data_IF_476391832745
#
_entry.id   IF_476391832745
#
_cell.length_a   1.000
_cell.length_b   1.000
_cell.length_c   1.000
_cell.angle_alpha   90.00
_cell.angle_beta   90.00
_cell.angle_gamma   90.00
#
_symmetry.space_group_name_H-M   'P 1'
#
loop_
_entity.id
_entity.type
_entity.pdbx_description
1 polymer ?
#
# COMPACT_ATOMS: atom_id res chain seq x y z
N UNK A 1 22.91 44.44 -2.19
CA UNK A 1 22.18 44.73 -0.91
C UNK A 1 21.44 43.57 0.16
N UNK A 2 21.41 44.22 1.39
CA UNK A 2 20.36 42.84 1.71
C UNK A 2 19.19 43.82 2.14
N UNK A 3 18.08 42.70 1.59
CA UNK A 3 16.99 42.90 1.82
C UNK A 3 15.82 43.51 3.26
N UNK A 4 15.08 44.11 3.16
CA UNK A 4 14.27 44.76 4.17
C UNK A 4 13.69 43.44 5.15
N UNK A 5 13.52 43.75 6.69
CA UNK A 5 12.99 42.79 6.97
C UNK A 5 11.41 42.80 6.77
N UNK A 6 10.46 41.50 7.21
CA UNK A 6 9.57 41.70 6.58
C UNK A 6 8.65 42.98 8.03
N UNK A 7 7.50 43.13 7.38
CA UNK A 7 7.38 44.48 8.25
C UNK A 7 5.99 43.55 9.26
N UNK A 8 5.73 42.81 8.91
CA UNK A 8 5.12 41.32 10.54
C UNK A 8 4.60 40.11 9.69
N UNK A 9 4.26 39.42 10.60
CA UNK A 9 4.18 37.89 10.89
C UNK A 9 2.81 37.69 10.02
N UNK A 10 2.24 38.50 9.05
CA UNK A 10 1.06 37.95 7.75
C UNK A 10 1.79 36.80 6.80
N UNK A 11 0.74 36.42 6.32
CA UNK A 11 1.30 35.75 4.92
C UNK A 11 1.87 36.47 3.72
N UNK A 12 3.34 36.24 3.93
CA UNK A 12 4.09 37.31 2.95
C UNK A 12 5.19 36.29 2.99
N UNK A 13 5.91 36.46 1.34
CA UNK A 13 7.41 36.26 1.23
C UNK A 13 7.93 36.43 0.29
N UNK A 14 9.70 36.54 0.48
CA UNK A 14 10.28 37.41 -0.66
C UNK A 14 10.51 36.10 -1.60
N UNK A 15 10.17 36.40 -2.73
CA UNK A 15 10.40 35.33 -4.01
C UNK A 15 11.32 36.08 -4.88
N UNK A 16 12.05 35.44 -5.87
CA UNK A 16 12.67 35.62 -6.63
C UNK A 16 11.81 36.78 -7.98
N UNK A 17 12.12 37.79 -8.54
CA UNK A 17 11.35 38.16 -9.73
C UNK A 17 11.47 37.22 -10.89
N UNK A 18 10.19 36.93 -11.78
CA UNK A 18 10.45 36.11 -12.90
C UNK A 18 11.48 36.93 -13.98
N UNK A 19 12.36 36.31 -13.95
CA UNK A 19 13.82 36.66 -15.09
C UNK A 19 13.62 36.50 -16.97
N UNK A 20 12.41 37.34 -16.80
CA UNK A 20 11.97 37.05 -18.11
C UNK A 20 12.02 35.94 -18.96
N UNK A 21 12.05 35.95 -20.51
CA UNK A 21 11.78 34.49 -20.78
C UNK A 21 12.52 34.18 -20.56
N UNK A 22 13.51 33.81 -19.57
CA UNK A 22 14.47 32.75 -19.11
C UNK A 22 14.39 32.31 -17.92
N UNK A 23 13.41 32.74 -16.88
CA UNK A 23 12.18 32.05 -16.15
C UNK A 23 13.94 32.69 -14.74
N UNK A 24 13.41 32.33 -13.46
CA UNK A 24 13.69 32.59 -12.49
C UNK A 24 15.34 32.26 -12.04
N UNK A 25 16.33 32.09 -13.03
CA UNK A 25 17.59 31.77 -13.43
C UNK A 25 18.24 32.93 -13.54
N UNK A 26 17.54 33.90 -13.42
CA UNK A 26 18.90 35.13 -13.35
C UNK A 26 19.04 35.87 -12.29
N UNK A 27 20.31 35.55 -11.55
CA UNK A 27 20.77 36.22 -10.76
C UNK A 27 22.06 37.34 -10.88
N UNK A 28 21.27 38.36 -10.60
CA UNK A 28 22.61 39.42 -10.76
C UNK A 28 23.31 39.90 -9.54
N UNK A 29 23.36 39.02 -8.61
CA UNK A 29 24.14 38.77 -7.58
C UNK A 29 23.53 40.34 -6.95
N UNK A 30 22.50 40.65 -7.14
CA UNK A 30 22.00 41.92 -6.07
C UNK A 30 20.44 41.38 -5.26
N UNK A 31 20.02 40.92 -4.37
CA UNK A 31 19.37 40.83 -3.70
C UNK A 31 17.66 42.13 -3.89
N UNK A 32 18.41 43.07 -3.88
CA UNK A 32 17.11 44.16 -4.47
C UNK A 32 16.47 44.18 -5.78
N UNK A 33 17.42 43.63 -6.72
CA UNK A 33 16.86 43.66 -8.05
C UNK A 33 16.19 42.30 -8.50
N UNK A 34 16.89 40.96 -7.46
CA UNK A 34 16.23 39.68 -7.75
C UNK A 34 14.93 39.43 -6.95
N UNK A 35 14.77 40.38 -6.35
CA UNK A 35 13.76 39.58 -4.82
C UNK A 35 12.15 40.87 -5.07
N UNK A 36 11.21 40.34 -5.11
CA UNK A 36 10.39 41.55 -4.65
C UNK A 36 9.14 40.75 -3.54
N UNK A 37 8.68 41.22 -2.62
CA UNK A 37 7.54 40.95 -1.65
C UNK A 37 6.27 40.63 -2.23
N UNK A 38 5.97 39.26 -2.09
CA UNK A 38 4.72 38.48 -2.04
C UNK A 38 3.86 38.88 -0.87
N UNK A 39 2.83 38.73 -1.27
CA UNK A 39 1.36 38.66 -0.33
C UNK A 39 0.06 38.67 -0.80
N UNK A 40 -0.70 37.50 -0.72
CA UNK A 40 -0.41 36.77 0.04
C UNK A 40 1.10 35.56 -0.33
N UNK A 41 2.11 35.09 0.01
CA UNK A 41 2.79 33.96 -0.03
C UNK A 41 2.49 32.49 -1.14
N UNK A 42 3.35 32.89 -1.99
CA UNK A 42 2.82 32.31 -3.20
C UNK A 42 4.00 30.79 -3.56
N UNK A 43 3.87 29.88 -2.36
CA UNK A 43 5.21 28.85 -2.54
C UNK A 43 5.12 27.87 -3.76
N UNK A 44 5.97 28.00 -4.77
CA UNK A 44 6.34 27.08 -5.40
C UNK A 44 7.22 25.90 -5.12
N UNK A 45 6.35 24.70 -5.74
CA UNK A 45 7.32 23.57 -5.62
C UNK A 45 7.48 22.73 -7.11
N UNK A 46 8.66 21.31 -7.23
CA UNK A 46 8.72 21.25 -8.46
C UNK A 46 7.53 20.43 -9.16
N UNK A 47 6.42 20.92 -9.09
CA UNK A 47 4.81 20.51 -9.49
C UNK A 47 4.13 21.43 -9.92
N UNK A 48 4.68 22.86 -9.09
CA UNK A 48 3.97 24.59 -9.81
C UNK A 48 3.38 24.75 -11.30
N UNK A 49 2.51 24.91 -11.44
CA UNK A 49 2.13 25.28 -12.79
C UNK A 49 2.52 26.32 -13.89
N UNK A 50 3.48 26.41 -14.66
CA UNK A 50 3.99 27.35 -15.60
C UNK A 50 2.75 28.44 -15.88
N UNK A 51 2.56 29.62 -15.67
CA UNK A 51 1.51 30.41 -16.48
C UNK A 51 1.58 30.26 -17.70
N UNK A 52 0.86 29.87 -18.55
CA UNK A 52 0.73 30.04 -19.97
C UNK A 52 0.62 31.75 -20.69
N UNK A 53 1.40 31.35 -21.70
CA UNK A 53 1.63 32.64 -22.20
C UNK A 53 0.37 33.19 -23.06
N UNK A 54 0.14 34.59 -22.53
CA UNK A 54 -0.92 35.23 -23.00
C UNK A 54 -0.90 35.14 -24.50
N UNK A 55 -1.58 34.65 -25.14
CA UNK A 55 -1.45 35.17 -27.07
C UNK A 55 -1.83 36.59 -27.59
N UNK A 56 -0.26 37.13 -28.30
CA UNK A 56 -0.87 38.65 -28.72
C UNK A 56 -1.29 38.66 -29.32
N UNK A 57 -2.24 39.71 -30.30
CA UNK A 57 -3.45 39.41 -31.19
C UNK A 57 -2.58 39.88 -32.07
N UNK A 58 -2.49 39.00 -33.47
CA UNK A 58 -2.03 39.62 -34.86
C UNK A 58 -2.89 40.13 -35.68
N UNK A 59 -2.47 41.37 -36.55
CA UNK A 59 -3.30 42.26 -36.80
C UNK A 59 -4.35 42.12 -37.82
N UNK A 60 -5.50 42.63 -38.05
CA UNK A 60 -6.56 42.44 -39.22
C UNK A 60 -6.33 43.09 -39.82
N UNK A 61 -6.48 42.38 -41.51
CA UNK A 61 -6.08 42.58 -42.76
C UNK A 61 -7.68 42.31 -43.21
N UNK A 62 -8.11 43.32 -43.86
CA UNK A 62 -9.02 43.60 -44.74
C UNK A 62 -9.11 43.23 -45.82
N UNK A 63 -10.28 42.86 -46.46
CA UNK A 63 -10.99 42.05 -47.50
C UNK A 63 -10.59 43.07 -48.65
N UNK A 64 -10.25 42.58 -50.42
CA UNK A 64 -10.37 42.73 -51.53
C UNK A 64 -11.19 42.10 -52.42
N UNK A 65 -12.02 42.67 -52.85
CA UNK A 65 -13.05 41.48 -53.88
C UNK A 65 -12.56 41.39 -55.11
N UNK A 66 -12.41 40.00 -55.63
CA UNK A 66 -12.03 40.13 -57.77
C UNK A 66 -12.61 38.33 -57.55
N UNK A 67 -12.77 38.30 -58.92
CA UNK A 67 -14.39 37.94 -59.13
C UNK A 67 -14.30 36.43 -59.78
N UNK A 68 -15.75 36.36 -59.97
CA UNK A 68 -16.46 35.02 -60.76
C UNK A 68 -15.62 34.01 -61.81
N UNK A 69 -15.97 32.78 -61.51
CA UNK A 69 -15.72 31.93 -61.66
C UNK A 69 -15.11 30.98 -63.01
N UNK A 70 -14.46 31.01 -63.48
CA UNK A 70 -13.85 30.20 -64.78
C UNK A 70 -14.52 28.54 -64.30
N UNK A 71 -14.91 27.69 -65.61
CA UNK A 71 -15.12 26.50 -65.51
C UNK A 71 -13.70 25.61 -65.05
N UNK A 72 -13.44 25.13 -64.39
CA UNK A 72 -12.03 24.25 -64.35
C UNK A 72 -12.93 23.14 -64.82
N UNK A 73 -12.09 21.95 -65.38
CA UNK A 73 -12.27 20.13 -65.51
C UNK A 73 -12.45 19.46 -64.32
N UNK A 74 -13.77 18.74 -64.50
CA UNK A 74 -13.55 17.70 -63.54
C UNK A 74 -12.77 16.66 -63.83
N UNK A 75 -11.70 16.87 -62.26
CA UNK A 75 -10.81 15.55 -62.48
C UNK A 75 -11.03 14.50 -62.28
N UNK A 76 -10.57 13.44 -62.72
CA UNK A 76 -11.07 11.76 -63.00
C UNK A 76 -10.56 11.44 -61.30
N UNK A 77 -11.01 10.80 -60.19
CA UNK A 77 -11.17 9.76 -59.01
C UNK A 77 -9.23 9.43 -59.30
N UNK A 78 -8.42 9.75 -58.29
CA UNK A 78 -7.26 9.33 -58.50
C UNK A 78 -7.30 8.20 -57.67
N UNK A 79 -7.01 6.99 -57.10
CA UNK A 79 -7.58 5.93 -56.02
C UNK A 79 -6.58 6.30 -54.62
N UNK A 80 -7.12 6.77 -53.98
CA UNK A 80 -6.29 7.13 -52.48
C UNK A 80 -5.67 6.09 -52.02
N UNK A 81 -4.44 6.34 -51.67
CA UNK A 81 -3.88 5.84 -50.81
C UNK A 81 -4.43 5.27 -49.44
N UNK A 82 -3.97 4.09 -49.06
CA UNK A 82 -4.47 3.66 -47.58
C UNK A 82 -3.89 4.12 -46.57
N UNK A 83 -4.29 4.54 -45.67
CA UNK A 83 -3.56 4.72 -44.57
C UNK A 83 -2.64 3.87 -44.22
N UNK A 84 -1.60 4.32 -43.87
CA UNK A 84 0.07 3.77 -43.61
C UNK A 84 -0.48 3.78 -41.94
N UNK A 85 -0.35 2.78 -40.90
CA UNK A 85 -0.62 2.26 -40.13
C UNK A 85 0.73 3.23 -39.24
N UNK A 86 0.66 4.16 -38.36
CA UNK A 86 1.69 4.76 -37.96
C UNK A 86 2.00 3.54 -36.65
N UNK A 87 3.29 3.21 -36.67
CA UNK A 87 3.58 2.62 -35.40
C UNK A 87 3.66 2.81 -33.95
N UNK A 88 2.67 2.44 -33.51
CA UNK A 88 1.76 2.79 -31.96
C UNK A 88 3.16 2.35 -31.01
N UNK A 89 3.48 3.66 -30.57
CA UNK A 89 4.82 3.61 -29.49
C UNK A 89 4.68 2.23 -28.60
N UNK A 90 6.34 1.71 -28.98
CA UNK A 90 6.12 0.77 -27.68
C UNK A 90 6.05 1.34 -26.42
N UNK A 91 5.34 0.13 -25.43
CA UNK A 91 5.32 1.11 -23.97
C UNK A 91 6.72 1.06 -23.55
N UNK A 92 6.68 2.15 -22.85
CA UNK A 92 7.93 2.84 -22.12
C UNK A 92 7.97 1.88 -20.69
N UNK A 93 9.15 1.33 -20.38
CA UNK A 93 9.54 -0.13 -19.52
C UNK A 93 9.33 0.68 -18.26
N UNK A 94 7.65 0.20 -17.44
CA UNK A 94 7.47 0.37 -16.53
C UNK A 94 8.50 0.45 -15.27
N UNK A 95 8.91 1.50 -14.35
CA UNK A 95 9.99 1.28 -13.69
C UNK A 95 9.85 0.12 -12.68
N UNK A 96 10.50 -0.74 -12.58
CA UNK A 96 10.88 -1.84 -11.28
C UNK A 96 10.63 -1.24 -10.41
N UNK A 97 9.62 -1.90 -9.56
CA UNK A 97 9.03 -1.47 -8.44
C UNK A 97 10.39 -1.23 -7.38
N UNK A 98 10.72 -0.52 -6.67
CA UNK A 98 11.88 0.41 -5.97
C UNK A 98 11.83 -0.93 -4.80
N UNK A 99 12.86 -1.60 -4.50
CA UNK A 99 12.64 -2.36 -3.23
C UNK A 99 13.00 -1.71 -2.11
N UNK A 100 12.08 -2.09 -1.13
CA UNK A 100 12.22 -1.16 0.19
C UNK A 100 11.86 -2.05 1.42
N UNK A 101 13.29 -2.07 2.02
CA UNK A 101 12.73 -2.54 3.40
C UNK A 101 11.96 -2.00 4.26
N UNK A 102 10.95 -2.50 4.36
CA UNK A 102 9.95 -2.00 5.69
C UNK A 102 9.79 -3.74 6.53
N UNK A 103 10.71 -3.33 7.35
CA UNK A 103 9.95 -4.47 9.00
C UNK A 103 9.23 -3.27 10.11
N UNK A 104 7.86 -4.00 9.91
CA UNK A 104 6.78 -3.43 10.77
C UNK A 104 6.36 -4.29 12.18
N UNK A 105 6.45 -3.97 12.91
CA UNK A 105 5.36 -4.84 13.84
C UNK A 105 3.92 -5.74 13.83
N UNK A 106 3.91 -6.81 12.93
CA UNK A 106 2.73 -7.78 12.97
C UNK A 106 1.95 -7.70 14.12
N UNK A 107 2.64 -8.23 15.21
CA UNK A 107 2.05 -8.74 16.55
C UNK A 107 2.10 -8.12 17.58
N UNK A 108 1.40 -7.27 18.79
CA UNK A 108 1.56 -6.93 20.50
C UNK A 108 0.37 -8.18 20.94
N UNK A 109 0.94 -8.61 22.27
CA UNK A 109 0.28 -9.50 23.30
C UNK A 109 0.88 -9.36 24.13
N UNK A 110 0.12 -8.54 25.30
CA UNK A 110 0.68 -8.17 26.30
C UNK A 110 -0.10 -9.07 27.77
N UNK A 111 -0.97 -10.06 27.53
CA UNK A 111 -1.54 -10.58 28.28
C UNK A 111 -0.67 -11.59 28.72
N UNK A 112 0.75 -12.06 28.53
CA UNK A 112 1.30 -13.36 29.07
C UNK A 112 1.22 -13.63 30.50
N UNK A 113 0.84 -14.91 30.64
CA UNK A 113 1.22 -15.57 31.79
C UNK A 113 -0.18 -15.14 33.31
N UNK A 114 -1.15 -14.09 32.78
CA UNK A 114 -2.63 -13.67 33.11
C UNK A 114 -3.22 -14.64 33.01
N UNK A 115 -4.60 -14.66 34.10
CA UNK A 115 -5.47 -15.64 34.07
C UNK A 115 -6.06 -15.26 32.87
N UNK A 116 -6.28 -16.68 31.61
CA UNK A 116 -6.87 -17.42 30.84
C UNK A 116 -5.65 -16.37 29.40
N UNK A 117 -4.47 -16.29 29.78
CA UNK A 117 -3.69 -16.39 28.91
C UNK A 117 -3.35 -17.79 28.33
N UNK A 118 -3.73 -17.98 26.71
CA UNK A 118 -2.54 -19.09 25.94
C UNK A 118 -1.30 -19.22 26.11
N UNK A 119 -0.62 -18.21 26.41
CA UNK A 119 0.48 -17.86 26.59
C UNK A 119 1.35 -17.56 27.54
N UNK A 120 2.39 -17.82 28.31
CA UNK A 120 3.20 -17.85 29.53
C UNK A 120 3.62 -16.11 29.05
N UNK A 121 3.98 -15.80 28.45
CA UNK A 121 5.08 -14.87 28.27
C UNK A 121 4.00 -13.43 26.97
N UNK A 122 4.39 -12.18 27.51
CA UNK A 122 3.98 -11.34 26.38
C UNK A 122 5.05 -11.48 25.44
N UNK A 123 4.67 -10.88 24.30
CA UNK A 123 5.13 -10.94 22.57
C UNK A 123 4.92 -10.02 22.23
N UNK A 124 6.11 -9.26 21.20
CA UNK A 124 6.42 -8.50 20.31
C UNK A 124 6.65 -9.53 18.86
N UNK A 125 6.37 -9.22 17.95
CA UNK A 125 6.53 -9.95 16.61
C UNK A 125 6.87 -9.20 15.50
N UNK A 126 7.77 -9.54 14.83
CA UNK A 126 8.09 -8.04 13.92
C UNK A 126 7.62 -8.95 12.54
N UNK A 127 7.96 -8.73 11.48
CA UNK A 127 7.64 -8.92 10.32
C UNK A 127 8.37 -8.26 9.26
N UNK A 128 9.06 -8.85 8.15
CA UNK A 128 9.50 -7.84 7.03
C UNK A 128 8.64 -8.10 5.76
N UNK A 129 7.42 -6.87 5.79
CA UNK A 129 6.42 -6.59 4.70
C UNK A 129 7.51 -6.22 3.29
N UNK A 130 8.90 -5.68 3.05
CA UNK A 130 9.28 -5.59 2.13
C UNK A 130 9.88 -6.79 1.53
N UNK A 131 10.76 -5.88 -0.07
CA UNK A 131 10.99 -7.35 -1.38
C UNK A 131 12.30 -7.41 -0.63
N UNK A 132 13.06 -7.21 0.38
CA UNK A 132 14.73 -7.17 0.44
C UNK A 132 14.96 -7.41 2.22
N UNK A 133 16.09 -8.26 1.82
CA UNK A 133 16.28 -8.86 3.59
C UNK A 133 16.85 -7.91 4.48
N UNK A 134 16.57 -7.42 5.79
CA UNK A 134 16.79 -6.58 6.37
C UNK A 134 18.19 -6.90 7.57
N UNK A 135 19.24 -6.22 8.00
CA UNK A 135 19.88 -6.24 9.02
C UNK A 135 19.42 -6.03 10.27
N UNK A 136 19.30 -6.85 11.45
CA UNK A 136 18.27 -6.17 12.18
C UNK A 136 19.55 -5.64 13.65
N UNK A 137 21.23 -5.84 13.52
CA UNK A 137 21.90 -5.94 14.15
C UNK A 137 21.65 -4.25 14.54
N UNK A 138 21.71 -4.15 16.01
CA UNK A 138 21.95 -2.90 16.72
C UNK A 138 20.56 -2.16 16.93
N UNK A 139 19.37 -3.03 16.59
CA UNK A 139 17.96 -2.51 16.31
C UNK A 139 17.44 -3.08 18.05
N UNK A 140 16.19 -2.04 18.41
CA UNK A 140 15.60 -2.52 19.80
C UNK A 140 14.29 -2.45 19.61
N UNK A 141 12.94 -3.34 20.21
CA UNK A 141 11.95 -3.21 20.54
C UNK A 141 11.73 -2.09 21.75
N UNK A 142 11.09 -1.05 21.62
CA UNK A 142 10.91 -0.43 23.79
C UNK A 142 9.41 -0.47 23.19
N UNK A 143 9.17 -0.35 24.97
CA UNK A 143 7.58 -0.30 25.29
C UNK A 143 7.28 0.82 26.28
N UNK A 144 6.60 1.86 26.22
CA UNK A 144 5.94 2.64 27.13
C UNK A 144 4.48 2.33 27.41
N UNK A 145 4.05 2.60 28.30
CA UNK A 145 3.11 2.63 28.88
C UNK A 145 1.71 3.66 28.14
N UNK A 146 0.67 3.92 28.33
CA UNK A 146 -0.33 4.29 27.37
C UNK A 146 0.09 5.99 27.52
N UNK A 147 0.29 6.07 28.79
CA UNK A 147 0.81 7.61 28.49
C UNK A 147 1.57 8.19 29.07
N UNK A 148 2.82 7.32 29.82
CA UNK A 148 4.06 7.51 30.28
C UNK A 148 4.87 8.15 28.56
N UNK A 149 6.18 8.63 29.76
CA UNK A 149 7.31 9.36 28.30
C UNK A 149 8.43 8.74 28.48
N UNK A 150 8.63 7.65 29.34
CA UNK A 150 9.93 6.83 29.71
C UNK A 150 10.01 5.23 29.03
N UNK A 151 10.75 4.94 28.11
CA UNK A 151 10.50 3.44 27.61
C UNK A 151 11.33 2.47 28.02
N UNK A 152 11.30 1.46 28.15
CA UNK A 152 11.64 -0.02 28.28
C UNK A 152 12.48 -0.53 26.79
N UNK A 153 13.55 -0.98 27.06
CA UNK A 153 14.45 -1.40 26.07
C UNK A 153 14.90 -2.96 25.79
N UNK A 154 14.24 -3.84 24.73
CA UNK A 154 14.72 -4.99 24.45
C UNK A 154 15.47 -5.00 23.22
N UNK A 155 16.98 -5.29 23.41
CA UNK A 155 17.41 -4.98 22.34
C UNK A 155 17.80 -6.55 21.05
N UNK A 156 17.31 -6.41 20.03
CA UNK A 156 17.49 -7.68 19.21
C UNK A 156 18.40 -8.06 19.31
N UNK A 157 18.49 -9.56 18.98
CA UNK A 157 20.09 -10.45 18.35
C UNK A 157 19.96 -10.03 16.72
N UNK A 158 21.52 -9.86 16.57
CA UNK A 158 21.90 -9.54 15.44
C UNK A 158 21.19 -10.27 14.15
N UNK A 159 20.26 -10.02 13.12
CA UNK A 159 19.61 -11.47 12.49
C UNK A 159 19.20 -10.87 10.78
N UNK A 160 19.64 -11.43 9.98
CA UNK A 160 19.44 -11.40 8.71
C UNK A 160 17.77 -11.58 8.55
N UNK A 161 17.06 -10.55 8.69
CA UNK A 161 15.22 -11.14 8.24
C UNK A 161 14.70 -10.98 7.05
N UNK A 162 15.19 -12.08 5.68
CA UNK A 162 14.70 -12.13 4.65
C UNK A 162 13.09 -11.39 4.42
N UNK A 163 12.57 -11.33 3.11
CA UNK A 163 11.53 -10.85 3.01
C UNK A 163 10.43 -11.77 3.18
N UNK A 164 9.18 -11.56 4.09
CA UNK A 164 8.60 -12.31 4.39
C UNK A 164 8.78 -13.11 5.78
N UNK A 165 10.02 -13.16 6.34
CA UNK A 165 10.03 -13.79 7.49
C UNK A 165 9.56 -12.86 8.78
N UNK A 166 9.07 -13.58 9.66
CA UNK A 166 9.19 -13.13 11.09
C UNK A 166 9.86 -13.13 12.37
N UNK A 167 10.34 -12.40 13.18
CA UNK A 167 10.95 -12.11 14.18
C UNK A 167 10.18 -12.27 15.69
N UNK A 168 10.32 -13.64 16.82
CA UNK A 168 9.70 -13.39 17.63
C UNK A 168 10.41 -12.36 18.74
N UNK A 169 9.97 -11.49 19.88
CA UNK A 169 10.66 -11.04 20.84
C UNK A 169 10.04 -11.72 22.26
N UNK A 170 10.23 -12.66 22.53
CA UNK A 170 9.69 -12.89 24.47
C UNK A 170 10.23 -11.90 25.24
N UNK A 171 8.77 -11.65 25.94
CA UNK A 171 8.97 -10.27 26.83
C UNK A 171 8.53 -10.66 28.40
N UNK A 172 8.28 -10.49 29.09
CA UNK A 172 7.76 -10.47 30.02
C UNK A 172 6.78 -11.99 30.38
N UNK A 173 6.91 -12.40 31.55
CA UNK A 173 5.73 -13.57 31.33
C UNK A 173 5.55 -13.92 33.26
N UNK A 174 4.47 -14.99 33.32
CA UNK A 174 3.88 -15.52 34.74
C UNK A 174 3.85 -17.17 34.05
N UNK A 175 3.17 -17.79 35.03
CA UNK A 175 2.84 -19.12 35.42
C UNK A 175 1.62 -19.62 34.30
N UNK A 176 1.07 -19.26 33.55
CA UNK A 176 -0.56 -19.21 33.10
C UNK A 176 0.03 -19.34 31.74
N UNK A 177 -0.61 -20.92 31.17
CA UNK A 177 -0.35 -20.60 29.45
C UNK A 177 0.82 -21.26 28.82
N UNK A 178 0.69 -21.68 27.53
CA UNK A 178 1.67 -22.61 27.21
C UNK A 178 2.96 -21.61 26.61
N UNK A 179 3.98 -22.59 26.32
CA UNK A 179 5.13 -21.44 26.04
C UNK A 179 5.16 -21.30 24.81
N UNK A 180 5.75 -20.00 24.43
CA UNK A 180 5.87 -19.51 22.90
C UNK A 180 6.92 -20.50 22.00
N UNK A 181 6.60 -20.35 20.65
CA UNK A 181 7.87 -21.05 19.70
C UNK A 181 9.04 -20.50 20.27
N UNK A 182 10.43 -21.01 20.24
CA UNK A 182 11.55 -20.57 20.22
C UNK A 182 11.46 -19.13 19.82
N UNK A 183 11.86 -17.68 21.10
CA UNK A 183 12.22 -16.38 20.45
C UNK A 183 13.47 -16.43 19.92
N UNK A 184 13.93 -15.60 19.03
CA UNK A 184 14.69 -14.97 18.28
C UNK A 184 15.62 -14.11 19.62
N UNK A 185 14.74 -13.68 20.35
CA UNK A 185 15.08 -12.40 21.52
C UNK A 185 14.33 -12.84 23.35
N UNK A 186 14.76 -12.74 24.23
CA UNK A 186 14.03 -12.74 25.48
C UNK A 186 14.36 -11.73 25.59
N UNK A 187 13.38 -10.38 26.12
CA UNK A 187 13.56 -9.31 27.33
C UNK A 187 12.66 -9.34 28.45
N UNK A 188 12.39 -8.31 29.29
CA UNK A 188 11.86 -8.60 30.49
C UNK A 188 10.89 -7.34 30.28
N UNK A 189 10.15 -6.73 29.57
CA UNK A 189 9.26 -5.55 29.32
C UNK A 189 8.18 -6.25 29.54
N UNK A 190 7.34 -5.52 30.71
CA UNK A 190 6.11 -6.55 31.22
C UNK A 190 5.24 -5.29 30.60
N UNK A 191 4.43 -5.94 29.56
CA UNK A 191 3.58 -4.89 28.68
C UNK A 191 2.33 -5.41 29.18
N UNK A 192 1.25 -4.07 29.29
CA UNK A 192 0.37 -4.12 29.63
C UNK A 192 -1.08 -4.43 28.65
N UNK A 193 -1.67 -5.66 29.39
CA UNK A 193 -2.81 -5.98 28.42
C UNK A 193 -4.53 -5.49 27.84
N UNK A 194 -3.86 -4.19 28.23
CA UNK A 194 -5.25 -3.16 27.63
C UNK A 194 -4.95 -1.75 27.23
N UNK A 195 -3.88 -1.16 27.45
CA UNK A 195 -3.13 -0.12 26.46
C UNK A 195 -1.59 0.21 26.44
N UNK A 196 -1.03 0.62 25.54
CA UNK A 196 0.15 0.72 25.62
C UNK A 196 0.72 1.04 24.44
N UNK A 197 2.30 1.25 24.31
CA UNK A 197 3.06 1.89 23.29
C UNK A 197 4.21 0.88 22.42
N UNK A 198 4.27 0.21 21.71
CA UNK A 198 5.37 -0.49 21.11
C UNK A 198 5.90 0.34 19.93
N UNK A 199 7.20 0.40 19.95
CA UNK A 199 8.32 1.36 18.95
C UNK A 199 9.95 0.13 18.31
N UNK A 200 9.35 0.21 17.11
CA UNK A 200 10.60 -0.41 16.59
C UNK A 200 11.37 0.13 16.00
N UNK A 201 12.73 0.11 16.98
CA UNK A 201 13.59 1.31 16.48
C UNK A 201 15.32 0.42 15.79
N UNK A 202 15.66 1.64 14.92
CA UNK A 202 17.25 1.00 14.15
C UNK A 202 18.03 1.25 14.93
N UNK A 203 18.20 1.68 16.14
CA UNK A 203 19.53 1.66 16.85
C UNK A 203 18.65 0.97 18.57
N UNK A 204 19.92 0.93 19.56
CA UNK A 204 19.07 0.72 20.99
C UNK A 204 19.10 1.99 21.90
N UNK A 205 18.99 2.99 21.27
CA UNK A 205 19.28 3.98 22.32
C UNK A 205 17.55 4.39 22.70
N UNK A 206 17.61 4.52 23.89
CA UNK A 206 16.48 4.61 24.69
C UNK A 206 15.65 5.60 23.88
N UNK A 207 14.34 5.92 23.61
CA UNK A 207 13.38 7.14 23.23
C UNK A 207 12.71 7.63 24.68
N UNK A 208 12.86 8.60 24.05
CA UNK A 208 12.26 9.97 25.75
C UNK A 208 10.99 10.47 25.24
N UNK A 209 10.02 11.02 25.73
CA UNK A 209 9.25 11.45 25.42
C UNK A 209 7.92 10.66 25.32
N UNK A 210 6.92 11.54 25.75
CA UNK A 210 5.24 10.34 25.57
C UNK A 210 5.20 10.42 24.05
N UNK A 211 5.32 10.80 23.00
CA UNK A 211 5.20 10.66 21.46
C UNK A 211 6.26 10.92 20.79
N UNK A 212 7.81 10.38 21.02
CA UNK A 212 8.46 10.78 19.68
C UNK A 212 8.64 10.76 18.35
N UNK A 213 9.49 11.80 17.50
CA UNK A 213 9.42 11.53 16.78
C UNK A 213 10.23 11.35 16.36
N UNK A 214 11.50 10.67 15.39
CA UNK A 214 12.56 10.27 15.07
C UNK A 214 13.22 9.18 13.91
N UNK A 215 13.75 9.63 12.80
CA UNK A 215 14.13 8.71 12.00
C UNK A 215 14.52 7.48 12.08
N UNK A 216 14.96 7.28 13.16
CA UNK A 216 15.62 5.83 13.99
C UNK A 216 14.50 4.57 14.10
N UNK A 217 12.95 5.48 14.26
CA UNK A 217 11.73 4.56 14.29
C UNK A 217 11.32 4.18 12.97
N UNK A 218 11.77 2.68 13.11
CA UNK A 218 10.88 1.88 11.87
C UNK A 218 8.92 1.79 11.82
N UNK A 219 8.58 1.36 13.34
CA UNK A 219 7.35 1.76 13.16
C UNK A 219 6.95 1.49 14.64
N UNK A 220 6.06 2.77 14.65
CA UNK A 220 5.28 2.68 15.74
C UNK A 220 3.76 2.24 16.19
N UNK A 221 3.38 1.38 17.19
CA UNK A 221 2.12 0.76 17.65
C UNK A 221 1.74 1.36 18.82
N UNK A 222 0.67 2.26 19.11
CA UNK A 222 -0.04 2.49 19.77
C UNK A 222 -1.44 1.59 20.19
N UNK A 223 -1.93 1.13 20.95
CA UNK A 223 -2.88 0.19 21.54
C UNK A 223 -3.97 0.89 22.36
N UNK A 224 -5.35 0.19 22.21
CA UNK A 224 -6.11 0.71 23.56
C UNK A 224 -5.91 2.32 23.19
N UNK A 225 -7.66 2.95 23.91
CA UNK A 225 -8.03 4.04 23.39
C UNK A 225 -7.43 5.04 24.27
N UNK A 226 -6.28 4.90 25.55
CA UNK A 226 -5.95 5.88 26.19
C UNK A 226 -4.05 5.70 25.48
N UNK A 227 -3.78 5.24 24.57
CA UNK A 227 -2.54 5.36 23.79
C UNK A 227 -2.30 7.18 23.55
N UNK A 228 -1.61 7.12 24.04
CA UNK A 228 -1.49 9.03 23.28
C UNK A 228 -0.17 9.18 22.71
N UNK A 229 0.36 7.98 21.76
CA UNK A 229 0.84 7.67 20.43
C UNK A 229 0.58 6.64 19.78
N UNK A 230 0.93 6.77 18.49
CA UNK A 230 0.63 6.39 17.34
C UNK A 230 0.32 6.24 16.05
N UNK A 231 0.85 6.03 15.43
CA UNK A 231 0.62 6.40 13.60
C UNK A 231 -0.87 6.52 13.58
N UNK A 232 -0.57 7.55 12.06
CA UNK A 232 -2.00 8.03 11.67
C UNK A 232 -3.23 8.58 12.36
N UNK A 233 -4.21 8.27 12.31
CA UNK A 233 -5.82 8.66 13.04
C UNK A 233 -5.91 8.24 14.24
N UNK A 234 -5.35 7.19 14.82
CA UNK A 234 -6.18 6.27 16.42
C UNK A 234 -5.29 5.26 16.35
N UNK A 235 -5.24 4.94 17.67
CA UNK A 235 -4.51 3.74 18.34
C UNK A 235 -5.49 2.71 17.30
N UNK A 236 -4.43 1.40 17.67
CA UNK A 236 -5.18 -0.41 17.42
C UNK A 236 -6.50 -0.47 18.31
N UNK A 237 -7.22 -0.99 18.34
CA UNK A 237 -8.01 -1.85 19.40
C UNK A 237 -7.21 -2.49 20.42
N UNK A 238 -7.62 -2.11 21.62
CA UNK A 238 -7.65 -2.81 22.55
C UNK A 238 -7.07 -4.52 22.95
N UNK A 239 -5.94 -5.11 23.30
CA UNK A 239 -5.49 -6.44 23.55
C UNK A 239 -6.26 -6.99 24.63
N UNK A 240 -6.10 -7.81 24.96
CA UNK A 240 -6.33 -8.87 26.05
C UNK A 240 -5.96 -9.49 26.68
N UNK A 241 -5.78 -10.20 27.67
CA UNK A 241 -5.40 -11.16 27.96
C UNK A 241 -5.43 -12.51 27.33
N UNK A 242 -6.32 -12.82 26.36
CA UNK A 242 -6.77 -13.86 25.36
C UNK A 242 -6.86 -13.38 24.22
N UNK A 243 -6.25 -11.87 23.71
CA UNK A 243 -6.13 -11.93 22.37
C UNK A 243 -5.20 -10.73 22.06
N UNK A 244 -4.21 -10.82 21.15
CA UNK A 244 -2.95 -9.86 20.65
C UNK A 244 -4.02 -8.52 19.52
N UNK A 245 -3.39 -7.80 19.26
CA UNK A 245 -3.82 -6.79 18.36
C UNK A 245 -2.47 -7.33 17.05
N UNK A 246 -3.19 -7.37 16.10
CA UNK A 246 -2.31 -8.20 14.72
C UNK A 246 -2.46 -7.45 13.53
N UNK A 247 -1.44 -7.07 13.07
CA UNK A 247 -1.42 -6.19 11.90
C UNK A 247 -2.31 -7.22 10.42
N UNK A 248 -2.98 -6.32 9.76
CA UNK A 248 -3.88 -7.31 9.15
C UNK A 248 -3.20 -7.76 7.78
N UNK A 249 -3.36 -8.65 7.20
CA UNK A 249 -2.82 -9.24 6.08
C UNK A 249 -1.74 -9.87 6.39
N UNK A 250 -1.46 -10.44 7.32
CA UNK A 250 -0.25 -11.06 8.66
C UNK A 250 0.84 -10.31 8.27
N UNK A 251 0.94 -9.11 8.50
CA UNK A 251 1.73 -8.01 8.53
C UNK A 251 2.10 -7.22 7.25
N UNK A 252 1.07 -7.42 6.10
CA UNK A 252 1.63 -6.85 4.38
C UNK A 252 0.58 -5.92 4.39
N UNK A 253 -0.23 -5.18 5.65
CA UNK A 253 -1.32 -3.83 5.58
C UNK A 253 -0.02 -2.71 6.45
N UNK A 254 0.15 -2.35 5.75
CA UNK A 254 1.00 -0.71 6.48
C UNK A 254 1.00 0.62 5.60
N UNK A 255 -0.28 1.01 6.01
CA UNK A 255 -0.62 2.63 5.56
C UNK A 255 -0.15 3.88 6.49
N UNK A 256 0.60 3.28 7.57
CA UNK A 256 0.66 4.16 8.40
C UNK A 256 -0.83 4.84 9.53
N UNK A 257 -1.40 4.22 9.55
CA UNK A 257 -2.35 3.89 10.26
C UNK A 257 -2.57 3.07 11.42
N UNK A 258 -2.63 2.99 12.48
CA UNK A 258 -2.39 2.01 12.96
C UNK A 258 -4.24 1.42 13.50
N UNK A 259 -5.40 2.23 13.59
CA UNK A 259 -6.20 2.29 13.38
C UNK A 259 -7.07 1.14 12.40
N UNK A 260 -6.60 1.50 11.13
CA UNK A 260 -6.95 0.70 10.32
C UNK A 260 -6.04 -0.57 9.90
N UNK A 261 -4.81 -0.62 10.11
CA UNK A 261 -3.56 -1.63 10.10
C UNK A 261 -3.35 -2.78 10.95
N UNK A 262 -4.50 -2.87 11.78
CA UNK A 262 -4.66 -3.30 13.35
C UNK A 262 -5.53 -3.78 13.52
N UNK A 263 -6.29 -5.64 14.05
CA UNK A 263 -7.16 -5.58 14.40
C UNK A 263 -7.17 -6.60 15.11
N UNK A 264 -7.96 -7.12 16.20
CA UNK A 264 -7.94 -8.22 17.27
C UNK A 264 -7.78 -9.54 17.14
N UNK A 265 -6.82 -9.58 17.41
CA UNK A 265 -6.87 -11.87 16.46
C UNK A 265 -6.84 -12.68 17.68
N UNK A 266 -6.80 -13.72 17.48
CA UNK A 266 -6.06 -14.90 18.49
C UNK A 266 -4.57 -14.87 18.43
N UNK A 267 -3.87 -14.72 19.58
CA UNK A 267 -2.25 -14.76 19.89
C UNK A 267 -1.83 -15.79 18.60
N UNK A 268 -0.78 -15.55 17.39
CA UNK A 268 -0.25 -16.70 16.61
C UNK A 268 1.08 -15.86 16.55
N UNK A 269 1.47 -16.99 16.97
CA UNK A 269 3.33 -15.87 17.56
C UNK A 269 4.03 -16.58 16.75
N UNK A 270 5.01 -16.30 15.65
CA UNK A 270 5.82 -16.97 14.58
C UNK A 270 7.13 -16.04 14.57
N UNK A 271 8.35 -17.14 14.91
CA UNK A 271 9.42 -16.62 14.68
C UNK A 271 10.33 -17.01 13.22
N UNK A 272 11.35 -17.11 12.79
CA UNK A 272 12.09 -17.11 11.77
C UNK A 272 12.13 -18.39 11.14
N UNK A 273 11.51 -19.32 11.90
CA UNK A 273 11.24 -20.62 11.14
C UNK A 273 9.85 -20.90 11.14
N UNK A 274 9.01 -20.18 10.95
CA UNK A 274 7.78 -20.27 10.72
C UNK A 274 7.92 -20.03 8.90
N UNK A 275 6.58 -20.60 8.92
CA UNK A 275 6.36 -20.58 6.85
C UNK A 275 6.76 -18.77 6.73
N UNK A 276 7.33 -18.44 5.63
CA UNK A 276 7.15 -17.26 4.67
C UNK A 276 6.10 -16.50 4.59
N UNK A 277 6.08 -15.39 4.53
CA UNK A 277 4.42 -14.81 4.05
C UNK A 277 4.54 -13.32 3.13
N UNK A 278 4.93 -13.55 1.82
CA UNK A 278 5.62 -12.40 0.97
C UNK A 278 4.44 -11.72 0.55
N UNK A 279 4.08 -10.77 0.88
CA UNK A 279 3.37 -9.21 0.47
C UNK A 279 3.93 -9.24 -0.97
N UNK A 280 2.57 -9.76 -1.55
CA UNK A 280 2.23 -9.75 -3.37
C UNK A 280 1.65 -7.94 -3.29
N UNK A 281 2.82 -7.76 -4.13
CA UNK A 281 2.47 -6.30 -4.57
C UNK A 281 1.67 -6.14 -5.69
N UNK A 282 -0.06 -5.74 -5.37
CA UNK A 282 -0.53 -6.02 -6.25
C UNK A 282 -0.11 -5.48 -7.72
N UNK A 283 0.74 -5.55 -8.35
CA UNK A 283 1.22 -5.45 -9.79
C UNK A 283 0.08 -6.58 -10.68
N UNK A 284 -1.09 -6.98 -10.37
CA UNK A 284 -1.94 -7.17 -11.59
C UNK A 284 -1.17 -6.54 -13.11
N UNK A 285 -0.47 -6.91 -13.79
CA UNK A 285 0.07 -6.64 -15.25
C UNK A 285 -1.59 -6.65 -15.35
N UNK A 286 -1.49 -5.38 -16.09
CA UNK A 286 -3.46 -5.23 -16.77
C UNK A 286 -3.27 -5.20 -18.23
N UNK A 287 -3.65 -6.54 -18.18
CA UNK A 287 -4.16 -7.48 -19.76
C UNK A 287 -4.72 -6.80 -20.45
N UNK A 288 -4.41 -5.54 -20.62
CA UNK A 288 -5.58 -4.51 -21.22
C UNK A 288 -4.69 -4.57 -22.78
N UNK A 289 -4.31 -5.01 -23.21
CA UNK A 289 -3.47 -5.49 -24.35
C UNK A 289 -3.55 -7.03 -25.32
N UNK A 290 -4.25 -7.85 -24.59
CA UNK A 290 -4.26 -9.24 -25.33
C UNK A 290 -5.19 -9.07 -25.72
N UNK A 291 -5.57 -8.41 -27.15
CA UNK A 291 -6.18 -9.01 -28.45
C UNK A 291 -6.69 -10.41 -28.42
N UNK A 292 -7.75 -10.72 -28.11
CA UNK A 292 -7.85 -12.61 -28.44
C UNK A 292 -8.31 -12.63 -29.81
N UNK A 293 -7.72 -12.10 -30.84
CA UNK A 293 -7.72 -12.42 -32.52
C UNK A 293 -6.51 -12.80 -32.76
N UNK A 294 -6.54 -14.38 -33.16
CA UNK A 294 -5.64 -14.88 -33.99
C UNK A 294 -4.38 -14.93 -33.57
N UNK A 295 -3.92 -15.88 -32.09
CA UNK A 295 -2.39 -16.38 -32.40
C UNK A 295 -3.16 -18.00 -31.16
N UNK A 296 -3.83 -18.78 -31.19
CA UNK A 296 -4.19 -19.88 -30.66
C UNK A 296 -3.17 -20.65 -31.64
N UNK A 297 -2.19 -20.90 -32.39
CA UNK A 297 -1.67 -22.02 -33.52
C UNK A 297 0.15 -21.91 -33.27
N UNK A 298 0.62 -21.04 -32.05
CA UNK A 298 1.73 -21.02 -31.89
C UNK A 298 2.53 -20.77 -30.22
N UNK A 299 1.47 -21.73 -29.55
CA UNK A 299 1.98 -22.13 -28.12
C UNK A 299 1.59 -23.67 -28.57
N UNK A 300 2.24 -24.16 -28.94
CA UNK A 300 2.25 -26.09 -29.01
C UNK A 300 3.51 -26.92 -29.81
N UNK A 301 4.01 -25.71 -29.98
CA UNK A 301 5.34 -26.35 -30.36
C UNK A 301 6.78 -26.28 -29.31
N UNK A 302 6.79 -25.64 -28.12
CA UNK A 302 7.95 -25.44 -27.38
C UNK A 302 8.25 -26.47 -26.48
N UNK A 303 7.22 -27.98 -26.20
CA UNK A 303 7.20 -28.86 -25.41
C UNK A 303 7.28 -30.22 -26.17
N UNK A 304 8.02 -30.10 -27.04
CA UNK A 304 8.27 -31.82 -27.81
C UNK A 304 9.59 -31.65 -28.46
N UNK A 305 10.70 -31.02 -27.74
CA UNK A 305 12.14 -31.75 -27.55
C UNK A 305 12.87 -32.06 -26.39
N UNK A 306 12.78 -33.29 -25.75
CA UNK A 306 13.84 -33.72 -24.51
C UNK A 306 12.82 -34.60 -24.18
N UNK A 307 12.90 -36.08 -24.41
CA UNK A 307 13.12 -36.97 -23.73
C UNK A 307 13.23 -38.39 -24.40
N UNK A 308 13.90 -38.34 -25.80
CA UNK A 308 14.41 -39.92 -26.40
C UNK A 308 15.25 -40.75 -25.53
N UNK A 309 14.89 -41.40 -24.33
CA UNK A 309 15.91 -41.83 -23.45
C UNK A 309 15.16 -43.55 -23.00
N UNK A 310 15.31 -44.43 -23.43
CA UNK A 310 14.07 -45.33 -22.72
C UNK A 310 14.57 -46.05 -21.25
N UNK A 311 13.22 -46.23 -20.63
CA UNK A 311 12.60 -47.35 -19.77
C UNK A 311 11.53 -47.81 -19.74
N UNK A 312 11.12 -48.78 -19.84
CA UNK A 312 9.89 -49.18 -19.62
C UNK A 312 9.47 -50.15 -18.28
N UNK A 313 8.73 -49.45 -17.43
CA UNK A 313 7.85 -50.04 -16.01
C UNK A 313 6.66 -49.35 -16.06
N UNK A 314 5.85 -50.41 -15.78
CA UNK A 314 4.56 -49.78 -16.01
C UNK A 314 4.67 -49.62 -14.02
N UNK A 315 3.77 -48.15 -13.78
CA UNK A 315 2.89 -48.45 -12.78
C UNK A 315 1.68 -46.95 -12.50
N UNK A 316 0.25 -48.07 -12.75
CA UNK A 316 -1.01 -47.07 -12.70
C UNK A 316 -1.26 -46.10 -11.86
N UNK A 317 -1.92 -44.56 -12.09
CA UNK A 317 -3.24 -43.95 -11.48
C UNK A 317 -3.91 -43.26 -11.83
N UNK A 318 -5.11 -43.83 -12.23
CA UNK A 318 -6.31 -42.58 -12.84
C UNK A 318 -6.70 -42.09 -11.61
N UNK A 319 -7.02 -40.87 -11.80
CA UNK A 319 -6.75 -39.69 -11.40
C UNK A 319 -8.07 -38.91 -12.94
N UNK A 320 -9.67 -39.13 -12.54
CA UNK A 320 -10.17 -38.23 -13.69
C UNK A 320 -10.96 -37.20 -13.32
N UNK A 321 -10.40 -36.00 -13.67
CA UNK A 321 -11.26 -34.63 -13.61
C UNK A 321 -12.18 -33.82 -14.35
N UNK A 322 -13.49 -34.34 -14.28
CA UNK A 322 -14.90 -34.02 -14.87
C UNK A 322 -14.88 -32.71 -14.76
N UNK A 323 -14.92 -31.34 -15.39
CA UNK A 323 -15.10 -30.22 -15.38
C UNK A 323 -16.95 -30.17 -16.13
N UNK A 324 -17.48 -29.10 -15.06
CA UNK A 324 -19.02 -29.06 -15.63
C UNK A 324 -18.93 -27.71 -16.06
N UNK A 325 -19.24 -26.89 -16.52
CA UNK A 325 -18.89 -25.39 -17.22
C UNK A 325 -20.71 -25.01 -17.13
N UNK A 326 -21.06 -24.06 -16.17
CA UNK A 326 -22.56 -23.06 -16.10
C UNK A 326 -22.37 -22.22 -16.05
N UNK A 327 -23.02 -21.74 -17.89
CA UNK A 327 -22.25 -20.59 -18.22
C UNK A 327 -23.45 -19.32 -17.77
N UNK A 328 -23.58 -18.45 -16.96
CA UNK A 328 -24.42 -17.51 -16.66
C UNK A 328 -24.89 -16.25 -17.91
N UNK A 329 -26.07 -16.72 -17.87
CA UNK A 329 -26.76 -15.24 -19.30
C UNK A 329 -26.96 -14.64 -18.15
N UNK A 330 -27.03 -13.37 -18.23
CA UNK A 330 -27.83 -11.73 -17.56
C UNK A 330 -28.61 -11.97 -18.92
N UNK A 331 -29.85 -11.81 -18.46
CA UNK A 331 -30.97 -10.72 -19.70
C UNK A 331 -31.85 -10.11 -18.29
N UNK A 332 -32.03 -9.02 -18.69
CA UNK A 332 -33.08 -7.84 -17.91
C UNK A 332 -34.01 -7.88 -18.93
N UNK A 333 -35.20 -7.64 -18.82
CA UNK A 333 -36.48 -7.05 -19.02
C UNK A 333 -37.57 -6.98 -18.42
N UNK A 334 -38.22 -6.06 -18.02
CA UNK A 334 -39.58 -5.76 -17.51
C UNK A 334 -40.57 -5.99 -18.01
N UNK A 335 -41.42 -6.35 -17.76
CA UNK A 335 -43.10 -6.80 -18.61
C UNK A 335 -43.99 -7.20 -17.81
N UNK A 336 -45.25 -6.94 -17.25
CA UNK A 336 -46.53 -6.83 -16.78
C UNK A 336 -47.36 -7.91 -17.89
N UNK A 337 -48.25 -8.68 -17.01
CA UNK A 337 -49.64 -8.22 -16.95
C UNK A 337 -50.73 -9.42 -15.99
N UNK A 338 -51.48 -9.16 -15.42
CA UNK A 338 -52.69 -9.78 -14.80
C UNK A 338 -53.44 -11.08 -15.51
N UNK A 339 -54.27 -11.64 -14.65
CA UNK A 339 -55.32 -12.29 -14.44
C UNK A 339 -55.42 -14.15 -14.40
N UNK A 340 -55.84 -14.81 -13.58
CA UNK A 340 -57.18 -14.85 -12.41
C UNK A 340 -57.12 -15.92 -11.61
N UNK A 341 -58.05 -16.04 -10.40
CA UNK A 341 -58.18 -16.94 -9.64
C UNK A 341 -59.39 -17.58 -10.19
N UNK A 342 -60.00 -18.88 -9.66
CA UNK A 342 -60.87 -19.16 -8.18
C UNK A 342 -60.48 -19.87 -7.33
N UNK A 343 -61.31 -19.14 -6.58
CA UNK A 343 -61.20 -20.07 -5.40
C UNK A 343 -62.19 -22.05 -5.33
N UNK A 344 -62.62 -22.73 -4.18
CA UNK A 344 -62.55 -22.82 -2.90
C UNK A 344 -62.59 -23.96 -2.57
N UNK A 345 -63.25 -24.25 -1.54
CA UNK A 345 -63.39 -25.46 -0.70
C UNK A 345 -62.34 -26.39 0.33
N UNK A 346 -62.94 -26.21 1.78
CA UNK A 346 -63.05 -26.53 2.43
C UNK A 346 -62.41 -28.08 3.32
N UNK A 347 -61.85 -28.00 5.47
CA UNK A 347 -61.70 -29.60 5.57
C UNK A 347 -61.13 -29.57 7.08
N UNK A 348 -61.44 -28.98 7.83
CA UNK A 348 -60.96 -28.54 9.07
C UNK A 348 -61.06 -30.43 9.78
N UNK A 349 -61.26 -31.00 10.96
CA UNK A 349 -61.13 -30.58 12.53
C UNK A 349 -60.33 -31.76 13.01
N UNK A 350 -59.77 -31.30 14.25
CA UNK A 350 -59.31 -32.02 15.38
C UNK A 350 -58.69 -33.53 15.76
N UNK A 351 -58.20 -33.25 17.08
CA UNK A 351 -56.84 -33.98 18.22
C UNK A 351 -58.44 -35.00 18.70
N UNK A 352 -58.14 -36.13 19.62
CA UNK A 352 -56.64 -36.24 20.66
C UNK A 352 -57.01 -37.48 20.49
N UNK A 353 -54.60 -37.89 21.33
CA UNK A 353 -54.76 -38.15 22.83
C UNK A 353 -53.47 -37.63 22.88
#
# INVERSE_FOLDING_TARGET
MHLAPLPSDANQSYERKPGGLSGSTQDTQDNFQDFHLLTPSDPQNIQGNTPEPTPTPSPSVSPTPNPSPSPTPTPIPTPTPSPSVSPTPSPSPSPSPVANPNVVISQVFGGGGNAGAPFRNDFIELFNAGDTAVDLSGWSVQYSSATAATWSVTNLTATILAPGQYYLVQEAGGATGSLLPPPEVSGTIALAATAGKVALVKNASQLTGACPVSTNIADLVGYGTSANCFEGTGPTPAPSNTNAVARNSLGCTDTGNNATDFSLATPGPRNTSSPIHLCLQSSTPSLSGINWGLDLCTLIFVLRSHLTGGFRTRVNSRVAYKEQSTKIKTQSSLGSDAFTNPRDVFGSNLTPL
#
